data_IF_644655201486
#
_entry.id   IF_644655201486
#
_cell.length_a   1.000
_cell.length_b   1.000
_cell.length_c   1.000
_cell.angle_alpha   90.00
_cell.angle_beta   90.00
_cell.angle_gamma   90.00
#
_symmetry.space_group_name_H-M   'P 1'
#
loop_
_entity.id
_entity.type
_entity.pdbx_description
1 polymer ?
#
# COMPACT_ATOMS: atom_id res chain seq x y z
N UNK A 1 8.14 -32.94 3.94
CA UNK A 1 8.07 -31.23 3.78
C UNK A 1 8.73 -30.51 3.15
N UNK A 2 8.19 -29.66 3.14
CA UNK A 2 9.24 -28.71 1.93
C UNK A 2 10.20 -28.34 3.20
N UNK A 3 11.50 -28.18 3.11
CA UNK A 3 12.72 -27.60 3.92
C UNK A 3 13.41 -26.35 2.68
N UNK A 4 12.96 -25.30 3.06
CA UNK A 4 13.46 -24.29 2.50
C UNK A 4 14.77 -23.71 3.00
N UNK A 5 15.83 -24.04 2.11
CA UNK A 5 17.27 -23.60 2.56
C UNK A 5 18.01 -22.97 2.21
N UNK A 6 18.91 -21.51 2.81
CA UNK A 6 19.45 -20.58 2.02
C UNK A 6 20.80 -21.34 1.28
N UNK A 7 20.51 -20.73 -0.17
CA UNK A 7 21.72 -21.57 -0.76
C UNK A 7 23.02 -20.59 -1.57
N UNK A 8 24.01 -20.91 -1.65
CA UNK A 8 25.06 -20.36 -1.74
C UNK A 8 24.62 -19.35 -3.23
N UNK A 9 24.82 -17.97 -2.13
CA UNK A 9 24.42 -16.81 -3.34
C UNK A 9 25.68 -15.97 -3.80
N UNK A 10 25.66 -15.71 -5.11
CA UNK A 10 27.24 -14.85 -5.69
C UNK A 10 26.97 -13.82 -5.18
N UNK A 11 28.40 -13.53 -4.52
CA UNK A 11 28.80 -11.68 -3.74
C UNK A 11 28.67 -10.74 -5.51
N UNK A 12 27.55 -9.94 -4.52
CA UNK A 12 26.96 -8.82 -5.80
C UNK A 12 27.85 -7.87 -6.70
N UNK A 13 28.42 -7.06 -7.84
CA UNK A 13 28.90 -6.38 -8.28
C UNK A 13 29.13 -5.06 -7.50
N UNK A 14 30.40 -4.38 -7.44
CA UNK A 14 30.21 -3.22 -7.18
C UNK A 14 29.13 -2.51 -8.18
N UNK A 15 28.31 -1.10 -7.39
CA UNK A 15 27.64 -0.09 -8.12
C UNK A 15 26.20 -0.92 -8.46
N UNK A 16 26.35 -1.77 -7.94
CA UNK A 16 24.62 -2.54 -8.67
C UNK A 16 23.82 -1.97 -8.14
N UNK A 17 24.28 -1.34 -6.87
CA UNK A 17 22.45 -1.15 -6.18
C UNK A 17 22.28 0.21 -6.70
N UNK A 18 21.24 1.01 -7.10
CA UNK A 18 20.69 2.23 -7.69
C UNK A 18 21.56 3.58 -6.82
N UNK A 19 21.24 3.45 -5.35
CA UNK A 19 21.89 4.35 -4.48
C UNK A 19 22.85 4.52 -3.56
N UNK A 20 23.68 2.76 -4.26
CA UNK A 20 24.75 2.95 -3.59
C UNK A 20 24.47 2.32 -1.95
N UNK A 21 23.88 1.60 -1.70
CA UNK A 21 23.89 1.04 -0.28
C UNK A 21 25.18 -0.36 -0.51
N UNK A 22 25.18 -0.02 0.70
CA UNK A 22 26.27 -1.27 1.31
C UNK A 22 26.34 -2.67 1.09
N UNK A 23 27.13 -3.57 0.76
CA UNK A 23 26.76 -4.64 -0.01
C UNK A 23 26.34 -5.94 1.36
N UNK A 24 27.03 -5.82 2.49
CA UNK A 24 26.11 -6.17 3.70
C UNK A 24 24.73 -5.51 4.09
N UNK A 25 24.10 -5.22 3.73
CA UNK A 25 23.32 -3.97 3.73
C UNK A 25 21.84 -4.36 2.78
N UNK A 26 22.39 -4.99 1.51
CA UNK A 26 21.31 -5.30 0.65
C UNK A 26 20.76 -6.27 0.52
N UNK A 27 19.17 -6.20 0.19
CA UNK A 27 18.37 -7.53 0.94
C UNK A 27 18.68 -8.28 -0.54
N UNK A 28 19.33 -9.57 -0.64
CA UNK A 28 19.47 -10.32 -1.59
C UNK A 28 19.20 -12.32 -1.05
N UNK A 29 18.34 -12.90 -1.33
CA UNK A 29 18.53 -14.36 -1.19
C UNK A 29 18.08 -15.33 -1.94
N UNK A 30 19.00 -16.07 -1.94
CA UNK A 30 18.45 -17.51 -2.72
C UNK A 30 18.19 -18.52 -1.74
N UNK A 31 16.96 -19.12 -1.93
CA UNK A 31 16.81 -19.60 -1.05
C UNK A 31 15.89 -21.33 -2.28
N UNK A 32 16.92 -22.47 -2.33
CA UNK A 32 16.49 -23.91 -2.83
C UNK A 32 15.28 -24.20 -1.54
N UNK A 33 14.87 -25.57 -2.57
CA UNK A 33 13.66 -26.38 -1.74
C UNK A 33 12.60 -25.31 -1.84
N UNK A 34 12.05 -24.04 -2.25
CA UNK A 34 10.83 -22.96 -1.62
C UNK A 34 9.65 -24.18 -2.04
N UNK A 35 9.88 -24.82 -3.64
CA UNK A 35 8.76 -25.75 -4.43
C UNK A 35 9.18 -26.68 -4.46
N UNK A 36 8.11 -27.59 -4.34
CA UNK A 36 7.91 -29.50 -4.87
C UNK A 36 8.43 -29.38 -6.52
N UNK A 37 8.97 -30.20 -7.01
CA UNK A 37 8.71 -30.37 -8.47
C UNK A 37 7.36 -30.56 -9.12
N UNK A 38 6.71 -31.46 -7.93
CA UNK A 38 5.08 -31.27 -8.44
C UNK A 38 3.81 -30.11 -8.67
N UNK A 39 4.37 -29.23 -7.75
CA UNK A 39 4.03 -27.86 -7.71
C UNK A 39 4.59 -27.04 -8.83
N UNK A 40 5.42 -26.61 -8.79
CA UNK A 40 6.01 -26.37 -10.30
C UNK A 40 6.07 -26.60 -11.76
N UNK A 41 5.45 -28.52 -11.13
CA UNK A 41 4.95 -28.80 -12.68
C UNK A 41 3.33 -28.59 -12.99
N UNK A 42 2.73 -28.46 -11.56
CA UNK A 42 1.27 -28.08 -11.68
C UNK A 42 0.77 -26.64 -11.78
N UNK A 43 2.34 -25.67 -11.97
CA UNK A 43 1.65 -24.20 -12.01
C UNK A 43 1.63 -23.82 -13.34
N UNK A 44 2.81 -24.63 -13.72
CA UNK A 44 3.41 -24.10 -15.65
C UNK A 44 2.26 -24.90 -15.77
N UNK A 45 1.52 -26.23 -15.69
CA UNK A 45 0.39 -27.15 -16.57
C UNK A 45 -1.06 -25.70 -16.62
N UNK A 46 -0.85 -25.58 -14.91
CA UNK A 46 -2.23 -24.19 -14.78
C UNK A 46 -2.19 -23.10 -15.13
N UNK A 47 -0.84 -22.41 -15.91
CA UNK A 47 -0.76 -21.24 -16.57
C UNK A 47 -0.29 -20.91 -17.60
N UNK A 48 0.41 -21.96 -17.89
CA UNK A 48 0.69 -21.73 -19.77
C UNK A 48 -0.35 -21.49 -20.88
N UNK A 49 -1.85 -22.17 -20.56
CA UNK A 49 -2.53 -22.30 -21.67
C UNK A 49 -3.42 -20.68 -21.58
N UNK A 50 -2.67 -19.88 -20.90
CA UNK A 50 -3.16 -18.12 -20.40
C UNK A 50 -2.14 -17.55 -21.24
N UNK A 51 -0.77 -18.37 -21.82
CA UNK A 51 0.19 -17.19 -21.82
C UNK A 51 0.42 -16.78 -23.24
N UNK A 52 0.58 -15.76 -23.23
CA UNK A 52 0.66 -14.46 -24.32
C UNK A 52 1.96 -13.68 -24.52
N UNK A 53 2.02 -13.56 -25.91
CA UNK A 53 3.58 -13.14 -26.59
C UNK A 53 3.43 -11.60 -25.59
N UNK A 54 4.72 -11.37 -25.44
CA UNK A 54 4.76 -9.68 -24.86
C UNK A 54 6.03 -9.35 -25.75
N UNK A 55 5.59 -8.69 -26.48
CA UNK A 55 6.93 -7.96 -27.39
C UNK A 55 6.50 -6.24 -27.37
N UNK A 56 7.67 -5.59 -26.93
CA UNK A 56 7.89 -4.32 -26.98
C UNK A 56 7.14 -3.11 -26.69
N UNK A 57 6.41 -3.42 -25.07
CA UNK A 57 5.42 -2.63 -24.59
C UNK A 57 6.57 -1.46 -23.54
N UNK A 58 7.59 -1.68 -23.07
CA UNK A 58 8.24 -0.86 -22.36
C UNK A 58 8.92 0.81 -23.32
N UNK A 59 8.48 0.52 -24.20
CA UNK A 59 8.90 1.91 -25.31
C UNK A 59 7.54 2.88 -25.06
N UNK A 60 7.36 3.46 -23.70
CA UNK A 60 6.51 4.55 -23.06
C UNK A 60 7.24 5.78 -22.49
N UNK A 61 7.82 6.61 -22.66
CA UNK A 61 8.32 7.72 -22.08
C UNK A 61 9.29 7.43 -21.22
N UNK A 62 10.57 7.62 -21.61
CA UNK A 62 11.34 8.13 -20.01
C UNK A 62 11.30 9.72 -20.39
N UNK A 63 11.74 10.29 -19.27
CA UNK A 63 11.42 11.66 -18.69
C UNK A 63 12.12 12.82 -19.93
N UNK A 64 13.39 12.10 -20.07
CA UNK A 64 14.35 12.37 -20.91
C UNK A 64 14.63 11.95 -22.39
N UNK A 65 13.89 11.79 -23.46
CA UNK A 65 13.46 11.61 -24.45
C UNK A 65 14.23 10.45 -25.19
N UNK A 66 15.45 9.57 -25.17
CA UNK A 66 16.11 8.54 -25.05
C UNK A 66 15.16 7.67 -25.54
N UNK A 67 14.47 7.19 -26.49
CA UNK A 67 14.28 6.00 -26.91
C UNK A 67 15.45 5.27 -27.10
N UNK A 68 15.69 3.88 -25.99
CA UNK A 68 16.59 2.77 -25.88
C UNK A 68 15.42 2.03 -26.55
N UNK A 69 15.17 1.44 -28.22
CA UNK A 69 14.30 -0.31 -28.44
C UNK A 69 14.71 -1.27 -27.27
N UNK A 70 13.95 -0.91 -26.25
CA UNK A 70 14.05 -2.89 -25.46
C UNK A 70 13.60 -3.80 -26.76
N UNK A 71 14.61 -4.38 -27.25
CA UNK A 71 13.90 -6.20 -27.51
C UNK A 71 13.67 -7.21 -26.63
N UNK A 72 13.29 -6.98 -25.78
CA UNK A 72 12.77 -7.78 -24.68
C UNK A 72 11.47 -8.89 -25.09
N UNK A 73 11.67 -10.28 -25.04
CA UNK A 73 10.97 -10.92 -26.17
C UNK A 73 10.39 -12.11 -24.98
N UNK A 74 8.95 -12.51 -24.54
CA UNK A 74 9.09 -13.03 -23.72
C UNK A 74 6.95 -13.75 -23.62
N UNK A 75 7.00 -14.83 -23.27
CA UNK A 75 5.21 -14.98 -23.22
C UNK A 75 4.99 -14.55 -21.54
N UNK A 76 3.78 -13.97 -21.31
CA UNK A 76 3.34 -13.88 -19.95
C UNK A 76 1.69 -14.82 -19.63
N UNK A 77 1.80 -14.80 -18.61
CA UNK A 77 0.19 -15.60 -17.96
C UNK A 77 0.36 -14.78 -16.69
N UNK A 78 -0.78 -14.31 -16.23
CA UNK A 78 -1.21 -13.96 -15.17
C UNK A 78 -2.49 -14.63 -14.31
N UNK A 79 -2.11 -14.84 -12.70
CA UNK A 79 -3.31 -15.62 -12.33
C UNK A 79 -3.48 -15.24 -10.62
N UNK A 80 -4.76 -14.38 -10.43
CA UNK A 80 -4.38 -14.07 -8.98
C UNK A 80 -4.74 -15.87 -7.97
N UNK A 81 -4.25 -15.81 -6.88
CA UNK A 81 -4.38 -16.79 -6.24
C UNK A 81 -3.73 -16.70 -4.88
N UNK A 82 -4.21 -16.15 -3.76
CA UNK A 82 -4.15 -15.65 -2.70
C UNK A 82 -3.49 -16.97 -1.71
N UNK A 83 -4.28 -18.17 -1.63
CA UNK A 83 -4.11 -19.36 -0.73
C UNK A 83 -2.52 -19.35 -1.44
N UNK A 84 -2.26 -19.36 -2.35
CA UNK A 84 -0.83 -20.12 -2.90
C UNK A 84 0.21 -19.04 -2.52
N UNK A 85 -0.26 -17.86 -2.71
CA UNK A 85 0.70 -16.47 -1.81
C UNK A 85 1.07 -16.86 -0.56
N UNK A 86 0.07 -17.17 0.41
CA UNK A 86 -0.19 -17.44 1.59
C UNK A 86 1.09 -18.56 1.99
N UNK A 87 0.89 -19.73 1.34
CA UNK A 87 1.35 -20.83 1.49
C UNK A 87 3.07 -20.90 1.04
N UNK A 88 3.35 -19.96 0.25
CA UNK A 88 4.94 -19.34 -0.44
C UNK A 88 5.40 -18.31 0.42
N UNK A 89 4.50 -17.48 1.08
CA UNK A 89 4.86 -16.80 2.32
C UNK A 89 5.17 -17.25 3.68
N UNK A 90 4.79 -18.21 3.88
CA UNK A 90 4.60 -19.09 5.72
C UNK A 90 6.16 -19.81 4.93
N UNK A 91 6.28 -20.56 4.15
CA UNK A 91 7.95 -21.06 3.68
C UNK A 91 8.76 -20.17 3.46
N UNK A 92 8.61 -18.62 3.16
CA UNK A 92 9.55 -17.66 3.09
C UNK A 92 9.85 -17.44 5.15
N UNK A 93 8.74 -17.15 5.74
CA UNK A 93 8.65 -17.09 6.98
C UNK A 93 9.31 -17.44 7.83
N UNK A 94 9.25 -18.88 7.54
CA UNK A 94 9.65 -19.96 8.38
C UNK A 94 11.07 -20.35 8.19
N UNK A 95 11.94 -19.64 7.04
CA UNK A 95 13.51 -19.82 6.50
C UNK A 95 14.06 -18.75 6.76
N UNK A 96 14.95 -18.93 6.82
CA UNK A 96 16.54 -18.12 7.55
C UNK A 96 16.04 -16.41 6.98
N UNK A 97 15.79 -16.67 5.25
CA UNK A 97 15.72 -15.60 4.48
C UNK A 97 14.77 -14.34 5.16
N UNK A 98 13.66 -14.65 5.85
CA UNK A 98 13.09 -13.56 6.55
C UNK A 98 13.93 -12.88 7.46
N UNK A 99 14.81 -12.95 7.80
CA UNK A 99 15.24 -12.31 8.85
C UNK A 99 16.16 -11.14 7.64
N UNK A 100 16.36 -11.49 6.63
CA UNK A 100 17.28 -10.35 5.69
C UNK A 100 15.48 -10.06 5.13
N UNK A 101 14.26 -10.71 4.74
CA UNK A 101 13.28 -9.31 4.69
C UNK A 101 13.16 -8.62 5.94
N UNK A 102 13.06 -8.73 7.61
CA UNK A 102 12.89 -7.78 7.92
C UNK A 102 13.79 -6.70 8.15
N UNK A 103 15.44 -7.16 8.68
CA UNK A 103 16.23 -6.41 8.33
C UNK A 103 16.05 -5.09 7.19
N UNK A 104 15.72 -5.87 5.66
CA UNK A 104 15.35 -4.96 4.76
C UNK A 104 14.02 -3.54 5.31
N UNK A 105 13.23 -4.38 5.67
CA UNK A 105 12.06 -3.78 5.90
C UNK A 105 12.46 -2.39 7.04
N UNK A 106 13.12 -2.55 8.21
CA UNK A 106 13.34 -1.91 9.28
C UNK A 106 14.14 -0.59 8.77
N UNK A 107 15.55 -0.96 7.60
CA UNK A 107 16.48 0.10 6.74
C UNK A 107 15.56 0.85 6.31
N UNK A 108 14.58 0.79 5.39
CA UNK A 108 13.76 1.29 4.63
C UNK A 108 12.50 1.92 5.40
N UNK A 109 12.19 1.65 6.57
CA UNK A 109 10.81 2.01 7.69
C UNK A 109 9.60 2.06 6.73
N UNK A 110 9.34 0.93 6.03
CA UNK A 110 8.30 0.41 5.13
C UNK A 110 6.96 -0.16 5.63
N UNK A 111 7.06 -0.82 6.96
CA UNK A 111 6.49 -1.66 7.75
C UNK A 111 6.85 -3.30 7.68
N UNK A 112 5.88 -4.13 8.51
CA UNK A 112 6.46 -5.09 8.57
C UNK A 112 5.50 -5.71 7.17
N UNK A 113 6.17 -6.63 6.49
CA UNK A 113 5.94 -7.06 4.90
C UNK A 113 4.57 -8.22 5.49
N UNK A 114 4.00 -7.70 4.17
CA UNK A 114 2.11 -8.55 4.74
C UNK A 114 2.04 -9.85 4.21
N UNK A 115 3.03 -10.40 3.02
CA UNK A 115 2.71 -11.18 2.23
C UNK A 115 3.36 -10.98 1.05
N UNK A 116 3.16 -12.02 0.03
CA UNK A 116 3.16 -11.79 -1.41
C UNK A 116 2.03 -11.48 -1.86
N UNK A 117 2.44 -10.40 -3.48
CA UNK A 117 1.05 -10.32 -4.14
C UNK A 117 0.65 -11.27 -4.30
N UNK A 118 -1.25 -11.49 -4.23
CA UNK A 118 -1.65 -12.22 -4.46
C UNK A 118 -1.76 -12.70 -6.05
N UNK A 119 -1.02 -11.76 -6.76
CA UNK A 119 -0.82 -11.81 -8.74
C UNK A 119 0.13 -12.57 -9.01
N UNK A 120 -0.11 -13.59 -9.19
CA UNK A 120 1.09 -14.42 -9.89
C UNK A 120 1.31 -14.36 -11.29
N UNK A 121 2.60 -14.30 -11.69
CA UNK A 121 2.87 -13.77 -13.27
C UNK A 121 3.92 -14.82 -13.20
N UNK A 122 3.66 -15.92 -14.69
CA UNK A 122 4.38 -16.84 -15.02
C UNK A 122 4.99 -16.20 -16.44
N UNK A 123 6.16 -15.87 -16.75
CA UNK A 123 7.52 -15.61 -17.44
C UNK A 123 7.74 -17.09 -18.30
N UNK A 124 7.28 -17.47 -19.64
CA UNK A 124 8.17 -18.12 -20.54
C UNK A 124 8.74 -17.46 -21.15
N UNK A 125 10.23 -17.81 -21.52
CA UNK A 125 11.43 -17.73 -22.29
C UNK A 125 11.54 -18.98 -23.62
N UNK A 126 11.74 -18.68 -24.45
CA UNK A 126 12.17 -19.92 -25.37
C UNK A 126 12.88 -19.06 -26.40
N UNK A 127 13.68 -20.43 -27.47
CA UNK A 127 14.80 -19.89 -28.81
C UNK A 127 15.86 -19.12 -27.79
N UNK A 128 16.08 -17.71 -28.10
CA UNK A 128 17.19 -16.47 -27.46
C UNK A 128 16.31 -15.39 -26.77
N UNK A 129 15.00 -15.93 -26.51
CA UNK A 129 14.45 -15.07 -25.18
C UNK A 129 15.74 -14.28 -24.57
N UNK A 130 15.38 -13.03 -23.97
CA UNK A 130 16.15 -12.22 -22.77
C UNK A 130 15.22 -11.29 -22.21
N UNK A 131 15.60 -11.01 -20.78
CA UNK A 131 14.97 -9.94 -20.07
C UNK A 131 15.95 -8.58 -20.48
N UNK A 132 16.16 -7.72 -21.20
CA UNK A 132 17.14 -6.25 -21.23
C UNK A 132 17.11 -6.21 -19.72
N UNK A 133 18.63 -5.45 -19.31
CA UNK A 133 19.06 -4.62 -18.30
C UNK A 133 18.14 -3.67 -17.73
N UNK A 134 17.76 -3.56 -16.19
CA UNK A 134 16.65 -2.77 -15.37
C UNK A 134 17.28 -3.25 -14.09
N UNK A 135 16.96 -1.58 -13.77
CA UNK A 135 16.53 -1.86 -12.12
C UNK A 135 14.73 -1.90 -12.50
N UNK A 136 14.28 -3.07 -11.06
CA UNK A 136 12.98 -3.16 -11.23
C UNK A 136 12.79 -1.69 -10.77
N UNK A 137 11.10 -1.44 -11.28
CA UNK A 137 11.00 0.04 -10.96
C UNK A 137 10.55 0.76 -9.65
N UNK A 138 11.45 1.44 -9.05
CA UNK A 138 11.86 2.31 -8.02
C UNK A 138 10.72 3.92 -8.79
N UNK A 139 10.18 3.95 -8.60
CA UNK A 139 9.70 5.65 -8.65
C UNK A 139 10.07 6.61 -7.67
N UNK A 140 11.12 7.35 -7.47
CA UNK A 140 11.48 8.42 -6.70
C UNK A 140 10.66 9.34 -7.20
N UNK A 141 9.58 9.77 -6.00
CA UNK A 141 9.01 10.88 -5.71
C UNK A 141 9.77 11.28 -4.81
N UNK A 142 10.43 12.76 -4.96
CA UNK A 142 10.79 13.24 -3.35
C UNK A 142 10.22 13.31 -2.69
N UNK A 143 8.59 13.61 -3.05
CA UNK A 143 7.82 13.76 -1.78
C UNK A 143 6.94 12.79 -0.67
N UNK A 144 7.19 11.43 -1.91
CA UNK A 144 5.98 10.11 -1.57
C UNK A 144 6.05 8.44 -1.47
N UNK A 145 7.33 8.33 -1.86
CA UNK A 145 8.03 6.74 -1.01
C UNK A 145 6.90 5.71 -1.78
N UNK A 146 5.78 5.37 -2.77
CA UNK A 146 5.42 4.49 -3.03
C UNK A 146 5.51 2.92 -3.55
N UNK A 147 6.05 1.98 -2.63
CA UNK A 147 6.82 0.75 -3.63
C UNK A 147 7.05 -0.50 -2.91
N UNK A 148 6.59 -1.50 -3.42
CA UNK A 148 7.02 -2.66 -3.44
C UNK A 148 8.56 -2.83 -3.34
N UNK A 149 9.28 -3.81 -2.37
CA UNK A 149 10.60 -3.15 -2.11
C UNK A 149 11.57 -4.28 -2.29
N UNK A 150 11.01 -5.79 -2.93
CA UNK A 150 11.44 -7.28 -2.81
C UNK A 150 10.59 -7.66 -3.78
N UNK A 151 11.55 -7.95 -5.41
CA UNK A 151 11.16 -9.26 -6.03
C UNK A 151 10.93 -10.03 -5.76
N UNK A 152 10.36 -11.26 -6.03
CA UNK A 152 10.60 -12.61 -5.52
C UNK A 152 10.62 -13.38 -7.18
N UNK A 153 11.21 -13.97 -7.30
CA UNK A 153 11.46 -15.05 -8.74
C UNK A 153 11.63 -16.63 -8.00
N UNK A 154 10.50 -16.88 -8.82
CA UNK A 154 10.20 -18.29 -8.21
C UNK A 154 10.76 -19.20 -9.67
N UNK A 155 11.86 -20.32 -9.64
CA UNK A 155 12.12 -20.69 -11.05
C UNK A 155 12.02 -22.18 -10.91
N UNK A 156 11.11 -22.69 -12.00
CA UNK A 156 9.91 -23.81 -12.20
C UNK A 156 10.57 -24.91 -13.04
N UNK A 157 11.59 -24.58 -13.47
CA UNK A 157 12.50 -25.99 -13.80
C UNK A 157 13.92 -25.66 -14.58
N UNK A 158 14.51 -26.14 -14.58
CA UNK A 158 15.97 -26.61 -13.95
C UNK A 158 16.79 -25.59 -15.57
N UNK A 159 17.91 -24.68 -15.28
CA UNK A 159 18.58 -23.98 -16.25
C UNK A 159 20.23 -25.23 -15.90
N UNK A 160 21.17 -24.02 -16.62
CA UNK A 160 22.38 -24.76 -16.21
C UNK A 160 22.60 -26.20 -17.00
N UNK A 161 22.39 -26.53 -18.32
CA UNK A 161 21.99 -27.16 -19.02
C UNK A 161 21.27 -28.52 -18.91
N UNK A 162 20.64 -28.50 -17.78
CA UNK A 162 19.69 -29.42 -17.32
C UNK A 162 17.89 -29.20 -18.57
N UNK A 163 17.40 -28.23 -18.80
CA UNK A 163 16.57 -27.83 -19.64
C UNK A 163 16.32 -27.11 -20.43
N UNK A 164 17.47 -26.58 -20.39
CA UNK A 164 17.92 -25.32 -20.98
C UNK A 164 19.22 -24.56 -20.78
N UNK A 165 20.52 -24.13 -21.31
CA UNK A 165 21.44 -23.17 -20.92
C UNK A 165 21.08 -22.05 -21.15
N UNK A 166 22.43 -21.02 -20.34
CA UNK A 166 21.85 -19.49 -20.29
C UNK A 166 20.35 -19.42 -19.03
N UNK A 167 19.63 -18.14 -19.57
CA UNK A 167 18.59 -17.71 -18.53
C UNK A 167 18.67 -17.49 -16.92
N UNK A 168 20.29 -16.85 -16.95
CA UNK A 168 20.75 -16.95 -15.59
C UNK A 168 19.89 -15.21 -14.71
N UNK A 169 19.76 -15.16 -14.24
CA UNK A 169 19.48 -13.87 -13.41
C UNK A 169 20.49 -13.38 -12.94
N UNK A 170 20.76 -12.38 -13.64
CA UNK A 170 22.56 -10.97 -13.92
C UNK A 170 22.40 -10.56 -13.25
N UNK A 171 22.86 -10.06 -11.83
CA UNK A 171 22.92 -8.43 -11.53
C UNK A 171 24.55 -8.10 -11.61
N UNK A 172 24.42 -6.88 -12.50
CA UNK A 172 25.38 -6.10 -13.54
C UNK A 172 25.64 -4.73 -12.85
N UNK A 173 26.98 -4.68 -12.33
CA UNK A 173 27.40 -3.33 -12.30
C UNK A 173 27.25 -2.64 -13.65
N UNK A 174 26.16 -1.39 -13.80
CA UNK A 174 25.69 -0.56 -14.52
C UNK A 174 27.16 0.47 -15.20
N UNK A 175 27.69 0.58 -14.35
CA UNK A 175 29.03 1.10 -15.01
C UNK A 175 30.29 0.56 -15.47
N UNK A 176 30.41 -1.31 -15.66
CA UNK A 176 31.04 -1.97 -15.46
C UNK A 176 30.82 -3.10 -16.03
N UNK A 177 29.65 -3.22 -17.20
CA UNK A 177 28.84 -4.51 -17.60
C UNK A 177 29.63 -6.29 -17.77
N UNK A 178 30.69 -5.86 -18.17
CA UNK A 178 31.73 -6.85 -17.92
C UNK A 178 31.39 -7.38 -16.23
N UNK A 179 31.54 -6.45 -15.52
CA UNK A 179 31.34 -7.07 -13.79
C UNK A 179 29.72 -7.18 -13.55
N UNK A 180 29.80 -8.85 -13.91
CA UNK A 180 28.16 -9.25 -13.57
C UNK A 180 28.30 -10.76 -12.56
N UNK A 181 27.26 -11.29 -11.98
CA UNK A 181 27.32 -12.62 -11.35
C UNK A 181 25.73 -12.96 -11.51
N UNK A 182 25.33 -14.34 -11.77
CA UNK A 182 24.49 -14.84 -12.24
C UNK A 182 24.08 -16.24 -11.09
N UNK A 183 22.71 -15.87 -10.69
CA UNK A 183 22.17 -17.09 -10.38
C UNK A 183 20.86 -17.69 -11.12
N UNK A 184 22.08 -19.35 -11.37
CA UNK A 184 21.33 -20.40 -11.96
C UNK A 184 19.93 -20.29 -11.40
N UNK A 185 19.25 -20.27 -12.87
CA UNK A 185 17.67 -21.29 -12.61
C UNK A 185 17.90 -22.62 -11.60
N UNK A 186 16.97 -23.01 -10.82
CA UNK A 186 16.67 -24.34 -10.09
C UNK A 186 15.19 -24.39 -9.95
N UNK A 187 14.64 -25.80 -9.98
CA UNK A 187 13.35 -25.87 -10.02
C UNK A 187 12.88 -25.75 -8.35
N UNK A 188 12.20 -25.17 -8.35
CA UNK A 188 12.33 -25.01 -6.70
C UNK A 188 12.68 -24.09 -5.98
N UNK A 189 13.72 -23.69 -6.60
CA UNK A 189 14.52 -22.20 -6.44
C UNK A 189 13.55 -20.80 -6.08
N UNK A 190 13.84 -19.90 -5.18
CA UNK A 190 13.90 -18.41 -4.95
C UNK A 190 14.77 -17.75 -4.84
N UNK A 191 14.45 -16.68 -5.84
CA UNK A 191 15.23 -15.33 -5.45
C UNK A 191 14.72 -14.23 -5.00
N UNK A 192 15.29 -13.71 -4.13
CA UNK A 192 14.65 -12.39 -3.32
C UNK A 192 15.82 -11.42 -3.88
N UNK A 193 15.08 -10.32 -4.42
CA UNK A 193 16.40 -9.27 -4.20
C UNK A 193 15.26 -7.57 -3.70
N UNK A 194 15.83 -6.56 -3.73
CA UNK A 194 15.36 -5.58 -3.56
C UNK A 194 15.32 -4.81 -5.10
N UNK A 195 14.21 -4.00 -5.16
CA UNK A 195 14.09 -3.64 -7.08
C UNK A 195 14.96 -2.44 -7.34
N UNK A 196 15.96 -2.43 -6.34
CA UNK A 196 17.37 -1.42 -6.64
C UNK A 196 18.25 -1.90 -7.39
N UNK A 197 18.50 -3.02 -7.29
CA UNK A 197 19.85 -3.57 -8.10
C UNK A 197 19.29 -4.45 -9.53
N UNK A 198 20.23 -3.54 -10.23
CA UNK A 198 20.54 -3.24 -11.59
C UNK A 198 20.48 -5.32 -12.25
N UNK A 199 20.00 -5.35 -12.84
CA UNK A 199 19.15 -7.05 -13.08
C UNK A 199 18.96 -7.42 -14.79
N UNK A 200 19.43 -8.03 -14.89
CA UNK A 200 18.68 -8.84 -16.18
C UNK A 200 18.59 -10.48 -16.46
N UNK A 201 17.74 -10.99 -17.42
CA UNK A 201 17.81 -12.35 -17.95
C UNK A 201 18.53 -12.27 -18.87
N UNK A 202 19.55 -13.30 -18.50
CA UNK A 202 20.01 -13.81 -19.37
C UNK A 202 19.81 -14.71 -20.85
N UNK A 203 19.94 -14.19 -22.39
CA UNK A 203 19.68 -15.02 -23.13
C UNK A 203 19.86 -16.32 -23.24
N UNK A 204 18.77 -17.23 -23.67
CA UNK A 204 19.00 -18.78 -23.64
C UNK A 204 19.70 -19.21 -24.94
N UNK A 205 20.65 -19.93 -24.57
CA UNK A 205 21.35 -20.63 -25.46
C UNK A 205 20.68 -21.66 -26.18
N UNK A 206 21.46 -21.91 -27.62
CA UNK A 206 20.70 -23.39 -28.15
C UNK A 206 21.27 -24.50 -27.11
N UNK A 207 20.79 -25.42 -27.14
CA UNK A 207 21.54 -26.75 -26.89
C UNK A 207 21.06 -27.86 -27.87
N UNK A 208 20.22 -27.96 -28.39
CA UNK A 208 19.98 -29.01 -29.35
C UNK A 208 18.62 -28.85 -29.60
N UNK A 209 18.40 -29.29 -31.11
CA UNK A 209 17.36 -28.87 -31.79
C UNK A 209 15.79 -30.34 -31.36
N UNK A 210 16.48 -31.24 -30.43
CA UNK A 210 15.30 -31.88 -29.95
C UNK A 210 14.71 -31.57 -28.48
N UNK A 211 15.15 -30.69 -27.85
CA UNK A 211 15.32 -30.30 -26.57
C UNK A 211 13.87 -29.33 -26.64
N UNK A 212 12.36 -29.52 -25.77
CA UNK A 212 11.49 -28.24 -25.43
C UNK A 212 12.61 -26.96 -24.77
N UNK A 213 13.32 -26.67 -25.05
CA UNK A 213 14.69 -25.81 -24.08
C UNK A 213 13.29 -24.11 -23.61
N UNK A 214 12.91 -24.46 -22.57
CA UNK A 214 11.88 -23.16 -22.32
C UNK A 214 12.14 -23.13 -20.67
N UNK A 215 12.44 -21.71 -20.51
CA UNK A 215 12.70 -21.37 -19.00
C UNK A 215 11.34 -20.55 -18.49
N UNK A 216 10.86 -21.36 -17.73
CA UNK A 216 9.42 -21.04 -17.08
C UNK A 216 9.83 -20.15 -15.17
N UNK A 217 9.38 -18.88 -14.92
CA UNK A 217 9.65 -17.91 -13.63
C UNK A 217 8.56 -17.75 -13.55
N UNK A 218 8.09 -17.73 -12.00
CA UNK A 218 7.33 -17.04 -11.69
C UNK A 218 7.49 -16.12 -10.85
N UNK A 219 7.03 -14.52 -11.34
CA UNK A 219 7.24 -13.28 -10.35
C UNK A 219 5.98 -12.91 -9.68
N UNK A 220 6.77 -12.83 -8.65
CA UNK A 220 5.30 -11.87 -7.14
C UNK A 220 6.63 -10.68 -6.66
N UNK A 221 6.05 -10.19 -5.68
CA UNK A 221 6.95 -9.37 -4.52
C UNK A 221 6.16 -9.18 -3.39
N UNK A 222 6.78 -8.72 -2.79
CA UNK A 222 6.91 -8.60 -1.34
C UNK A 222 5.55 -7.40 -1.26
N UNK A 223 4.56 -7.66 -0.17
CA UNK A 223 3.60 -6.34 -0.48
C UNK A 223 4.06 -5.70 1.03
N UNK A 224 4.26 -4.63 1.26
CA UNK A 224 4.27 -3.33 2.53
C UNK A 224 3.15 -2.23 2.87
N UNK A 225 2.35 -2.40 4.02
CA UNK A 225 1.22 -1.42 4.38
C UNK A 225 1.87 0.27 4.07
N UNK A 226 0.64 0.70 3.13
CA UNK A 226 1.01 2.45 3.31
C UNK A 226 0.11 2.82 4.45
N UNK A 227 0.38 3.48 5.32
CA UNK A 227 -0.34 4.46 6.17
C UNK A 227 -1.11 5.76 5.40
N UNK A 228 -2.01 5.55 5.62
CA UNK A 228 -2.66 7.53 5.14
C UNK A 228 -3.07 7.82 6.25
N UNK A 229 -2.35 8.84 7.00
CA UNK A 229 -2.67 9.63 8.22
C UNK A 229 -3.99 10.78 7.40
N UNK A 230 -5.00 10.99 7.06
CA UNK A 230 -6.35 11.29 6.77
C UNK A 230 -6.35 12.52 8.27
N UNK A 231 -5.56 13.64 8.31
CA UNK A 231 -5.80 14.90 9.23
C UNK A 231 -7.13 15.31 9.49
N UNK A 232 -7.64 15.86 10.57
CA UNK A 232 -8.85 16.73 10.70
C UNK A 232 -8.63 18.12 10.34
N UNK A 233 -10.53 19.09 10.21
CA UNK A 233 -10.01 20.04 9.68
C UNK A 233 -9.43 21.53 9.88
N UNK A 234 -8.32 22.05 8.85
CA UNK A 234 -7.58 22.83 9.14
C UNK A 234 -6.35 22.47 10.86
N UNK A 235 -5.79 21.05 10.48
CA UNK A 235 -5.00 20.75 11.86
C UNK A 235 -3.25 21.67 11.42
N UNK A 236 -3.05 21.80 12.21
CA UNK A 236 -1.47 22.25 12.21
C UNK A 236 -0.71 21.68 11.93
N UNK A 237 0.05 21.66 10.72
CA UNK A 237 1.18 20.44 10.41
C UNK A 237 1.42 19.88 11.06
N UNK A 238 1.82 20.45 12.43
CA UNK A 238 2.69 20.11 13.67
C UNK A 238 1.66 18.98 14.67
N UNK A 239 0.60 19.26 14.51
CA UNK A 239 -0.84 18.27 14.49
C UNK A 239 -0.72 17.11 14.55
N UNK A 240 -0.82 16.84 12.95
CA UNK A 240 -1.09 15.63 12.38
C UNK A 240 0.03 14.82 12.20
N UNK A 241 1.33 15.70 11.92
CA UNK A 241 2.74 15.16 12.21
C UNK A 241 3.17 14.10 13.39
N UNK A 242 2.49 14.27 14.15
CA UNK A 242 3.19 13.44 15.35
C UNK A 242 2.07 12.24 15.27
N UNK A 243 1.05 11.86 14.30
CA UNK A 243 0.67 10.43 14.04
C UNK A 243 1.35 10.03 12.94
N UNK A 244 1.77 10.73 12.40
CA UNK A 244 3.19 10.26 10.89
C UNK A 244 4.45 9.36 11.47
N UNK A 245 4.78 10.53 12.71
CA UNK A 245 6.20 9.77 13.52
C UNK A 245 5.55 8.72 14.12
N UNK A 246 4.29 8.63 14.90
CA UNK A 246 4.21 7.18 15.16
C UNK A 246 3.98 6.22 14.44
N UNK A 247 3.46 6.04 13.20
CA UNK A 247 3.83 5.17 12.55
C UNK A 247 5.08 4.67 11.60
N UNK A 248 5.81 5.97 11.58
CA UNK A 248 7.25 5.86 10.96
C UNK A 248 7.92 5.15 12.12
N UNK A 249 7.65 5.18 13.53
CA UNK A 249 7.84 4.96 14.62
C UNK A 249 7.97 3.34 14.81
N UNK A 250 6.83 2.91 14.21
CA UNK A 250 6.49 1.54 14.19
C UNK A 250 6.68 0.76 12.77
N UNK A 251 7.40 1.58 12.21
CA UNK A 251 8.04 0.94 11.38
C UNK A 251 7.25 1.19 9.64
N UNK A 252 6.19 1.22 9.48
CA UNK A 252 5.25 2.10 8.68
C UNK A 252 5.72 3.34 7.71
N UNK A 253 5.68 3.19 6.01
CA UNK A 253 5.28 4.11 5.70
C UNK A 253 4.18 4.86 5.47
N UNK A 254 4.49 6.14 5.94
CA UNK A 254 3.09 6.97 6.14
C UNK A 254 3.59 8.56 5.48
N UNK A 255 1.93 8.45 4.82
CA UNK A 255 1.61 9.79 4.24
C UNK A 255 0.54 10.53 4.60
N UNK A 256 0.55 12.06 5.05
CA UNK A 256 -0.50 12.89 5.43
C UNK A 256 -1.42 13.19 4.24
N UNK A 257 -2.44 13.26 4.53
CA UNK A 257 -3.88 13.73 3.58
C UNK A 257 -3.95 14.74 4.59
N UNK A 258 -4.06 15.88 4.20
CA UNK A 258 -4.56 17.51 4.74
C UNK A 258 -6.43 16.96 4.65
N UNK A 259 -6.56 17.90 5.44
CA UNK A 259 -8.47 18.41 5.53
C UNK A 259 -8.27 19.83 5.83
N UNK A 260 -8.95 20.29 4.88
CA UNK A 260 -9.99 21.53 4.97
C UNK A 260 -11.29 21.65 5.41
N UNK A 261 -11.47 22.79 6.08
CA UNK A 261 -13.12 23.12 6.15
C UNK A 261 -13.79 23.28 4.95
N UNK A 262 -13.18 23.66 4.07
CA UNK A 262 -13.78 23.68 2.65
C UNK A 262 -14.24 22.93 2.24
N UNK A 263 -13.80 21.63 2.82
CA UNK A 263 -14.38 19.99 2.24
C UNK A 263 -15.72 20.30 2.59
N UNK A 264 -16.15 20.22 3.49
CA UNK A 264 -17.63 20.85 3.81
C UNK A 264 -18.17 21.07 3.22
N UNK A 265 -18.24 22.06 2.01
CA UNK A 265 -19.10 22.58 0.83
C UNK A 265 -18.87 21.77 -0.87
N UNK A 266 -17.79 21.43 -0.47
CA UNK A 266 -17.25 20.86 -2.24
C UNK A 266 -17.57 19.87 -2.42
N UNK A 267 -17.90 19.30 -3.48
CA UNK A 267 -18.55 18.00 -4.47
C UNK A 267 -17.13 16.75 -3.75
N UNK A 268 -17.21 15.90 -4.05
CA UNK A 268 -16.41 14.77 -3.36
C UNK A 268 -15.61 14.59 -4.97
N UNK A 269 -15.99 14.92 -6.15
CA UNK A 269 -14.92 14.97 -6.99
C UNK A 269 -13.68 16.35 -7.16
N UNK A 270 -14.20 17.02 -6.27
CA UNK A 270 -13.59 18.27 -6.31
C UNK A 270 -12.02 17.88 -5.28
N UNK A 271 -12.86 17.35 -4.17
CA UNK A 271 -11.62 17.12 -3.30
C UNK A 271 -10.37 16.48 -3.31
N UNK A 272 -9.14 16.68 -3.01
CA UNK A 272 -7.62 15.98 -3.20
C UNK A 272 -7.86 16.14 -4.65
N UNK A 273 -8.99 16.60 -5.79
CA UNK A 273 -8.50 15.56 -7.65
C UNK A 273 -7.53 16.16 -8.05
N UNK A 274 -6.06 17.09 -7.27
CA UNK A 274 -5.23 17.43 -7.87
C UNK A 274 -3.97 17.09 -6.86
N UNK A 275 -4.08 16.69 -5.74
CA UNK A 275 -3.43 16.69 -4.36
C UNK A 275 -2.05 15.81 -4.75
N UNK A 276 -0.88 16.19 -4.90
CA UNK A 276 -0.10 15.45 -4.18
C UNK A 276 0.08 13.82 -4.30
N UNK A 277 -0.58 13.54 -3.31
CA UNK A 277 -1.20 12.45 -2.68
C UNK A 277 -1.38 11.79 -3.34
N UNK A 278 -2.95 12.21 -4.17
CA UNK A 278 -3.48 11.35 -5.09
C UNK A 278 -2.65 10.76 -6.13
N UNK A 279 -1.94 12.12 -6.62
CA UNK A 279 -0.95 12.15 -8.30
C UNK A 279 0.31 10.95 -8.11
N UNK A 280 0.73 10.57 -6.23
CA UNK A 280 1.44 9.86 -6.07
C UNK A 280 1.02 8.69 -6.02
N UNK A 281 0.25 8.12 -5.44
CA UNK A 281 -0.47 6.98 -5.31
C UNK A 281 -0.96 6.61 -6.98
N UNK A 282 -1.21 7.33 -7.62
CA UNK A 282 -1.50 7.13 -9.06
C UNK A 282 0.08 6.97 -9.82
N UNK A 283 0.82 7.55 -9.39
CA UNK A 283 2.37 7.37 -9.76
C UNK A 283 2.72 6.09 -9.62
N UNK A 284 2.76 5.66 -8.37
CA UNK A 284 3.56 4.34 -7.54
C UNK A 284 2.24 3.16 -8.84
N UNK A 285 1.22 3.60 -8.62
CA UNK A 285 -0.16 2.10 -9.27
C UNK A 285 0.65 2.00 -11.00
N UNK A 286 0.84 3.51 -11.39
CA UNK A 286 0.89 3.21 -12.82
C UNK A 286 2.19 2.90 -13.53
N UNK A 287 3.20 3.45 -12.74
CA UNK A 287 4.90 3.12 -12.94
C UNK A 287 5.04 1.66 -13.02
N UNK A 288 3.67 0.77 -12.41
CA UNK A 288 4.24 -0.59 -12.42
C UNK A 288 3.92 -1.00 -13.63
N UNK A 289 3.81 0.01 -14.76
CA UNK A 289 3.70 -0.46 -16.48
C UNK A 289 3.43 -2.01 -16.40
N UNK A 290 2.49 -2.32 -15.94
CA UNK A 290 1.90 -3.58 -16.42
C UNK A 290 0.88 -3.09 -15.14
N UNK A 291 -1.04 -3.62 -15.13
CA UNK A 291 -1.64 -3.97 -14.04
C UNK A 291 -1.35 -4.76 -12.97
N UNK A 292 0.12 -4.31 -12.38
CA UNK A 292 0.58 -5.34 -11.82
C UNK A 292 0.70 -5.09 -10.41
N UNK A 293 0.68 -3.83 -9.89
CA UNK A 293 0.92 -3.38 -8.73
C UNK A 293 -0.45 -3.13 -7.74
N UNK A 294 -0.74 -3.63 -6.68
CA UNK A 294 -1.93 -3.80 -5.74
C UNK A 294 -1.29 -2.93 -4.24
N UNK A 295 -1.65 -1.71 -4.31
CA UNK A 295 -1.37 -0.41 -3.40
C UNK A 295 -1.85 -1.12 -1.86
N UNK A 296 -1.07 -1.90 -0.66
CA UNK A 296 -2.01 -2.09 0.52
C UNK A 296 -1.97 -0.77 1.52
N UNK A 297 -3.30 -0.41 1.42
CA UNK A 297 -3.63 0.96 2.25
C UNK A 297 -4.08 1.32 3.23
N UNK A 298 -3.68 1.57 4.70
CA UNK A 298 -4.41 1.48 5.58
C UNK A 298 -5.21 2.80 6.19
N UNK A 299 -6.23 3.44 5.58
CA UNK A 299 -6.20 4.96 6.13
C UNK A 299 -6.65 4.89 8.09
N UNK A 300 -6.10 6.09 8.36
CA UNK A 300 -6.14 6.12 9.53
C UNK A 300 -6.81 8.07 9.79
N UNK A 301 -8.22 7.47 10.05
CA UNK A 301 -8.92 8.59 9.97
C UNK A 301 -9.52 9.05 11.18
N UNK A 302 -8.73 10.52 11.17
CA UNK A 302 -9.02 11.49 12.18
C UNK A 302 -9.74 12.26 11.95
N UNK A 303 -11.04 12.71 12.95
CA UNK A 303 -12.40 13.15 13.20
C UNK A 303 -12.91 13.10 11.63
N UNK A 304 -14.06 13.85 11.94
CA UNK A 304 -14.76 13.76 10.54
C UNK A 304 -14.16 13.68 8.81
N UNK A 305 -12.97 14.90 9.39
CA UNK A 305 -12.24 15.50 8.12
C UNK A 305 -11.59 14.56 7.61
N UNK A 306 -11.05 13.47 8.28
CA UNK A 306 -9.97 12.18 8.28
C UNK A 306 -10.98 11.72 6.96
N UNK A 307 -12.38 11.40 7.79
CA UNK A 307 -13.46 10.57 6.80
C UNK A 307 -13.81 10.90 5.36
N UNK A 308 -13.94 12.36 5.40
CA UNK A 308 -14.35 12.82 4.20
C UNK A 308 -12.93 12.63 3.44
N UNK A 309 -11.71 12.99 3.85
CA UNK A 309 -10.69 13.01 2.85
C UNK A 309 -9.98 11.33 2.52
N UNK A 310 -10.32 10.69 3.00
CA UNK A 310 -9.96 9.07 2.52
C UNK A 310 -11.40 8.75 1.43
N UNK A 311 -12.06 9.25 1.74
CA UNK A 311 -13.99 8.73 0.95
C UNK A 311 -13.41 9.77 -0.40
N UNK A 312 -12.93 10.81 -0.57
CA UNK A 312 -12.29 11.64 -1.88
C UNK A 312 -11.26 10.87 -2.41
N UNK A 313 -10.21 10.94 -1.41
CA UNK A 313 -9.05 9.95 -2.11
C UNK A 313 -9.33 7.98 -2.17
N UNK A 314 -10.15 7.61 -1.85
CA UNK A 314 -10.01 6.62 -2.37
C UNK A 314 -11.04 6.25 -4.02
N UNK A 315 -12.14 7.53 -3.56
CA UNK A 315 -13.04 7.62 -4.83
C UNK A 315 -11.90 7.90 -6.06
N UNK A 316 -10.99 8.92 -6.41
CA UNK A 316 -10.24 8.94 -7.07
C UNK A 316 -9.19 7.91 -7.75
N UNK A 317 -8.86 7.08 -6.64
CA UNK A 317 -7.77 5.87 -7.10
C UNK A 317 -8.82 4.70 -7.81
N UNK A 318 -9.91 4.68 -7.51
CA UNK A 318 -10.84 3.92 -8.45
C UNK A 318 -11.38 4.61 -9.84
N UNK A 319 -11.39 5.91 -9.36
CA UNK A 319 -11.84 6.46 -10.77
C UNK A 319 -10.82 6.14 -11.88
N UNK A 320 -9.74 6.39 -11.48
CA UNK A 320 -8.39 6.64 -12.32
C UNK A 320 -7.80 5.22 -12.55
N UNK A 321 -8.56 3.89 -11.90
CA UNK A 321 -8.07 2.35 -12.17
C UNK A 321 -6.99 2.13 -11.29
N UNK A 322 -6.65 2.50 -10.51
CA UNK A 322 -5.35 2.28 -9.29
C UNK A 322 -6.26 1.51 -8.80
N UNK A 323 -5.79 -0.17 -8.69
CA UNK A 323 -5.58 -1.08 -7.96
C UNK A 323 -4.56 -0.70 -6.57
N UNK A 324 -5.61 -1.17 -5.75
CA UNK A 324 -5.33 -1.25 -3.86
C UNK A 324 -6.43 -1.79 -3.26
N UNK A 325 -5.82 -2.70 -1.95
CA UNK A 325 -6.51 -3.18 -1.01
C UNK A 325 -6.26 -2.00 0.10
N UNK A 326 -6.97 -2.88 1.14
CA UNK A 326 -7.59 -1.83 2.43
C UNK A 326 -7.92 -2.57 3.42
N UNK A 327 -6.65 -3.15 4.00
CA UNK A 327 -6.91 -4.57 5.03
C UNK A 327 -7.50 -4.41 6.23
N UNK A 328 -7.44 -2.59 6.77
CA UNK A 328 -7.81 -2.40 8.00
C UNK A 328 -8.05 -0.79 8.11
N UNK A 329 -8.92 -0.30 8.98
CA UNK A 329 -9.60 1.21 8.80
C UNK A 329 -9.07 1.44 10.51
N UNK A 330 -8.49 2.32 10.43
CA UNK A 330 -8.28 2.80 12.01
C UNK A 330 -9.19 4.35 12.09
N UNK A 331 -10.27 4.44 13.03
CA UNK A 331 -11.07 5.70 13.49
C UNK A 331 -10.95 5.98 14.68
N UNK A 332 -10.02 7.51 14.56
CA UNK A 332 -10.00 8.58 16.09
C UNK A 332 -10.46 9.41 15.85
N UNK A 333 -11.34 9.37 16.97
CA UNK A 333 -12.41 10.46 17.33
C UNK A 333 -13.56 10.54 16.22
N UNK A 334 -13.76 9.58 15.72
CA UNK A 334 -15.01 9.02 14.28
C UNK A 334 -15.51 7.82 14.19
N UNK A 335 -16.32 7.66 13.37
CA UNK A 335 -17.23 8.54 12.65
C UNK A 335 -18.26 9.12 13.82
N UNK A 336 -19.21 10.07 12.80
CA UNK A 336 -20.33 10.48 13.46
C UNK A 336 -21.52 9.02 12.98
N UNK A 337 -22.13 9.35 13.65
CA UNK A 337 -23.94 8.23 13.62
C UNK A 337 -24.49 8.54 12.43
N UNK A 338 -23.96 9.26 11.61
CA UNK A 338 -24.22 9.03 9.99
C UNK A 338 -25.94 9.56 10.29
N UNK A 339 -26.12 10.42 10.83
CA UNK A 339 -27.46 11.27 11.43
C UNK A 339 -27.56 12.17 9.73
N UNK A 340 -26.48 12.97 9.69
CA UNK A 340 -26.57 14.13 8.51
C UNK A 340 -26.51 15.49 9.71
N UNK A 341 -26.10 16.66 9.04
CA UNK A 341 -25.46 17.70 9.54
C UNK A 341 -27.35 18.69 10.02
N UNK A 342 -28.28 17.41 9.88
CA UNK A 342 -29.70 18.48 10.29
C UNK A 342 -29.55 17.88 11.62
N UNK A 343 -29.07 17.10 12.45
CA UNK A 343 -28.60 16.75 13.68
C UNK A 343 -27.85 17.49 14.05
N UNK A 344 -26.49 17.72 13.45
CA UNK A 344 -25.94 18.07 14.14
C UNK A 344 -25.85 20.06 14.22
N UNK A 345 -26.83 20.28 13.34
CA UNK A 345 -27.25 21.77 13.83
C UNK A 345 -27.48 22.16 14.95
N UNK A 346 -28.27 21.15 15.91
CA UNK A 346 -28.35 21.87 17.44
C UNK A 346 -27.22 21.65 18.35
N UNK A 347 -26.08 21.05 17.49
CA UNK A 347 -24.90 20.55 18.36
C UNK A 347 -23.80 21.87 17.98
N UNK A 348 -24.11 21.94 16.50
CA UNK A 348 -23.35 23.34 16.49
C UNK A 348 -23.46 25.13 17.06
N UNK A 349 -24.77 24.87 17.44
CA UNK A 349 -24.76 26.52 18.36
C UNK A 349 -24.10 26.50 19.56
N UNK A 350 -23.86 25.28 19.98
CA UNK A 350 -23.29 24.96 21.10
C UNK A 350 -21.78 25.29 20.86
N UNK A 351 -21.27 24.31 19.91
CA UNK A 351 -19.85 24.81 19.55
C UNK A 351 -19.64 26.24 19.57
N UNK A 352 -20.41 26.75 18.63
CA UNK A 352 -20.35 28.29 18.05
C UNK A 352 -20.89 29.30 19.64
N UNK A 353 -21.34 28.75 20.74
CA UNK A 353 -20.76 29.13 22.00
C UNK A 353 -19.56 29.01 22.44
N UNK A 354 -19.10 28.31 22.36
CA UNK A 354 -17.98 27.92 23.14
C UNK A 354 -16.95 28.22 22.39
N UNK A 355 -16.78 28.61 21.27
CA UNK A 355 -16.21 28.84 20.35
C UNK A 355 -15.76 30.52 20.03
N UNK A 356 -16.81 31.06 20.36
CA UNK A 356 -16.91 32.64 20.76
C UNK A 356 -16.43 32.85 22.15
N UNK A 357 -16.58 31.88 23.03
CA UNK A 357 -16.66 32.19 24.64
C UNK A 357 -15.31 33.24 25.03
N UNK A 358 -14.08 32.83 24.17
CA UNK A 358 -13.05 33.57 24.97
C UNK A 358 -12.96 34.85 24.15
N UNK A 359 -14.09 35.44 23.27
CA UNK A 359 -13.83 36.72 22.77
C UNK A 359 -14.82 38.31 23.66
N UNK A 360 -13.78 38.70 24.26
CA UNK A 360 -14.60 39.79 25.12
C UNK A 360 -15.41 40.83 24.55
N UNK A 361 -14.92 41.10 23.12
CA UNK A 361 -15.51 42.51 22.85
C UNK A 361 -16.89 41.85 21.98
N UNK A 362 -18.25 42.41 22.43
CA UNK A 362 -19.49 42.25 22.39
C UNK A 362 -19.13 42.38 20.68
N UNK A 363 -18.92 43.52 20.26
CA UNK A 363 -19.58 43.66 18.88
C UNK A 363 -18.87 42.61 18.08
N UNK A 364 -17.51 42.37 18.07
CA UNK A 364 -16.27 41.29 17.32
C UNK A 364 -17.25 39.48 18.38
N UNK A 365 -17.62 39.42 18.95
CA UNK A 365 -18.50 38.12 19.23
C UNK A 365 -19.73 37.80 18.33
N UNK A 366 -20.45 39.13 18.52
CA UNK A 366 -21.53 39.23 17.33
C UNK A 366 -21.09 38.92 15.42
N UNK A 367 -20.41 39.47 15.31
CA UNK A 367 -19.90 39.82 13.47
C UNK A 367 -19.19 37.92 13.83
N UNK A 368 -18.53 37.42 14.90
CA UNK A 368 -18.03 36.16 14.58
C UNK A 368 -19.11 35.23 14.65
N UNK A 369 -19.97 35.40 15.37
CA UNK A 369 -21.21 34.68 15.46
C UNK A 369 -21.71 34.72 14.10
N UNK A 370 -22.28 35.75 13.64
CA UNK A 370 -23.34 36.14 12.19
C UNK A 370 -22.11 35.24 11.16
N UNK A 371 -21.35 35.63 10.96
CA UNK A 371 -20.61 34.77 9.94
C UNK A 371 -20.31 33.49 10.28
N UNK A 372 -19.68 32.90 11.20
CA UNK A 372 -19.77 31.10 11.18
C UNK A 372 -21.79 30.71 10.93
N UNK A 373 -22.41 31.55 11.59
CA UNK A 373 -24.05 31.12 11.37
C UNK A 373 -24.67 30.98 10.19
N UNK A 374 -24.09 32.31 9.13
CA UNK A 374 -24.20 32.55 7.13
C UNK A 374 -23.40 31.24 7.01
N UNK A 375 -22.11 31.27 6.82
CA UNK A 375 -21.34 29.57 6.83
C UNK A 375 -21.86 28.25 7.00
N UNK A 376 -22.41 28.82 8.31
CA UNK A 376 -22.96 27.00 8.28
C UNK A 376 -24.37 26.79 7.60
N UNK A 377 -25.74 27.84 7.23
CA UNK A 377 -26.80 27.42 6.73
C UNK A 377 -25.86 27.43 5.28
N UNK A 378 -24.99 28.09 4.86
CA UNK A 378 -24.66 27.53 3.50
C UNK A 378 -23.85 26.34 2.92
N UNK A 379 -23.42 25.59 3.68
CA UNK A 379 -23.40 24.10 4.38
C UNK A 379 -24.72 23.23 4.01
N UNK A 380 -25.65 23.76 4.90
CA UNK A 380 -26.65 23.18 4.90
C UNK A 380 -27.90 23.17 3.79
N UNK A 381 -27.85 24.49 3.21
CA UNK A 381 -28.06 24.79 2.31
C UNK A 381 -27.30 23.90 0.61
N UNK A 382 -26.30 23.75 0.58
CA UNK A 382 -25.10 23.10 -0.49
C UNK A 382 -26.08 21.43 -0.47
N UNK A 383 -26.43 20.94 1.01
CA UNK A 383 -26.75 19.26 1.01
C UNK A 383 -27.99 19.28 1.32
N UNK A 384 -28.85 20.15 1.17
CA UNK A 384 -30.04 20.31 1.24
C UNK A 384 -30.63 19.62 -0.42
N UNK A 385 -31.21 18.07 -0.02
CA UNK A 385 -32.04 17.08 -0.66
C UNK A 385 -31.41 16.91 -2.02
N UNK A 386 -31.43 17.88 -3.14
CA UNK A 386 -30.91 18.33 -4.22
C UNK A 386 -29.95 17.63 -5.01
N UNK A 387 -29.14 17.90 -3.63
CA UNK A 387 -27.80 17.20 -3.91
C UNK A 387 -26.60 16.13 -3.45
N UNK A 388 -27.95 15.33 -3.22
CA UNK A 388 -27.35 14.14 -2.67
C UNK A 388 -27.17 14.12 -1.01
N UNK A 389 -26.78 13.00 -0.48
CA UNK A 389 -26.79 12.67 1.05
C UNK A 389 -25.17 13.76 1.20
N UNK A 390 -25.43 14.45 2.65
CA UNK A 390 -24.18 15.54 2.99
C UNK A 390 -23.34 14.67 3.26
N UNK A 391 -22.14 15.32 3.86
CA UNK A 391 -20.79 14.21 3.68
C UNK A 391 -20.52 13.20 5.36
N UNK A 392 -21.29 13.22 6.08
CA UNK A 392 -21.68 12.33 7.63
C UNK A 392 -22.31 11.48 7.14
N UNK A 393 -23.83 11.52 6.62
CA UNK A 393 -24.32 10.18 6.17
C UNK A 393 -24.14 9.41 4.88
N UNK A 394 -23.06 10.28 3.75
CA UNK A 394 -22.48 9.14 2.73
C UNK A 394 -21.12 8.82 3.47
N UNK A 395 -20.45 9.36 3.96
CA UNK A 395 -19.26 8.69 4.81
C UNK A 395 -19.42 7.36 5.83
N UNK A 396 -20.99 7.39 6.41
CA UNK A 396 -20.83 6.63 7.73
C UNK A 396 -21.86 5.33 6.79
N UNK A 397 -22.23 5.60 5.64
CA UNK A 397 -23.37 4.69 4.79
C UNK A 397 -21.93 3.44 4.00
N UNK A 398 -21.08 4.75 3.56
CA UNK A 398 -19.87 4.47 2.48
C UNK A 398 -18.72 2.94 3.64
N UNK A 399 -18.45 3.86 4.62
CA UNK A 399 -17.10 3.09 5.61
C UNK A 399 -17.63 2.53 6.80
N UNK A 400 -18.80 2.43 7.22
CA UNK A 400 -19.48 1.83 8.10
C UNK A 400 -20.10 0.67 7.49
N UNK A 401 -20.96 0.70 6.68
CA UNK A 401 -22.01 0.13 6.06
C UNK A 401 -21.72 -0.63 4.68
N UNK A 402 -20.97 -0.13 3.50
CA UNK A 402 -20.90 -0.71 2.34
C UNK A 402 -19.27 -1.34 2.72
N UNK A 403 -18.08 -0.39 3.05
CA UNK A 403 -17.19 -1.19 4.02
C UNK A 403 -17.15 -2.41 5.00
N UNK A 404 -18.23 -3.14 5.45
CA UNK A 404 -18.15 -3.71 6.31
C UNK A 404 -17.31 -5.41 6.73
N UNK A 405 -16.56 -5.31 5.56
CA UNK A 405 -15.88 -6.46 5.31
C UNK A 405 -14.18 -5.91 5.85
N UNK A 406 -14.51 -5.12 5.54
CA UNK A 406 -12.84 -4.62 6.36
C UNK A 406 -12.83 -4.23 7.53
N UNK A 407 -11.99 -4.97 8.54
CA UNK A 407 -11.82 -4.57 9.68
C UNK A 407 -11.70 -3.12 10.39
N UNK A 408 -12.34 -2.95 11.55
CA UNK A 408 -12.12 -1.45 12.13
C UNK A 408 -11.30 -1.07 13.53
N UNK A 409 -10.39 -0.27 13.49
CA UNK A 409 -10.08 0.01 15.10
C UNK A 409 -10.87 1.68 15.35
N UNK A 410 -11.79 1.58 16.43
CA UNK A 410 -12.36 2.78 17.07
C UNK A 410 -11.36 3.66 17.98
N UNK A 411 -11.06 4.22 18.24
CA UNK A 411 -10.38 5.14 18.93
C UNK A 411 -11.34 5.84 19.24
N UNK A 412 -11.71 6.76 20.75
CA UNK A 412 -12.65 7.52 21.10
C UNK A 412 -12.77 7.51 22.26
N UNK A 413 -13.21 8.77 22.98
CA UNK A 413 -13.44 9.29 24.15
C UNK A 413 -14.54 9.63 24.88
N UNK A 414 -15.14 9.51 25.67
CA UNK A 414 -16.67 9.79 26.41
C UNK A 414 -16.42 11.12 26.82
N UNK A 415 -16.15 11.98 26.92
CA UNK A 415 -15.39 13.57 27.52
C UNK A 415 -15.22 14.00 25.47
N UNK A 416 -15.21 13.58 24.14
CA UNK A 416 -15.17 14.38 23.04
C UNK A 416 -16.85 14.66 23.21
N UNK A 417 -16.64 16.17 23.09
CA UNK A 417 -17.66 17.29 22.69
C UNK A 417 -18.19 17.30 21.47
N UNK A 418 -16.67 16.79 20.19
CA UNK A 418 -17.63 16.66 19.06
C UNK A 418 -18.33 16.20 17.99
N UNK A 419 -17.51 14.80 18.29
CA UNK A 419 -17.64 14.04 18.01
C UNK A 419 -18.49 12.99 19.12
N UNK A 420 -19.18 13.17 19.70
CA UNK A 420 -19.83 12.14 20.74
C UNK A 420 -19.82 10.70 20.77
N UNK A 421 -19.15 9.90 22.26
CA UNK A 421 -19.12 8.60 22.14
C UNK A 421 -20.96 8.21 21.97
N UNK A 422 -21.58 8.54 21.90
CA UNK A 422 -22.71 8.33 21.48
C UNK A 422 -22.84 7.87 20.15
N UNK A 423 -22.25 8.75 19.70
CA UNK A 423 -22.29 8.72 17.82
C UNK A 423 -21.40 7.93 17.21
N UNK A 424 -20.25 7.66 17.93
CA UNK A 424 -19.40 6.97 17.68
C UNK A 424 -19.37 5.72 18.02
N UNK A 425 -20.49 5.29 19.41
CA UNK A 425 -21.02 3.85 19.47
C UNK A 425 -22.12 3.17 18.56
N UNK A 426 -22.80 4.42 18.03
CA UNK A 426 -23.57 3.96 17.45
C UNK A 426 -23.08 3.90 15.79
N UNK A 427 -22.04 4.15 15.08
CA UNK A 427 -21.04 4.01 14.76
C UNK A 427 -20.49 2.13 14.83
N UNK A 428 -20.17 2.03 15.72
CA UNK A 428 -19.95 0.44 16.11
C UNK A 428 -20.74 -0.47 16.43
N UNK A 429 -21.98 0.20 16.70
CA UNK A 429 -22.89 -0.96 16.71
C UNK A 429 -23.95 -1.37 15.05
N UNK A 430 -23.69 -0.48 14.45
CA UNK A 430 -24.07 -0.22 13.04
C UNK A 430 -22.84 -1.62 12.38
N UNK A 431 -21.46 -1.17 12.78
CA UNK A 431 -20.66 -2.00 12.01
C UNK A 431 -20.40 -3.84 12.47
N UNK A 432 -20.81 -3.68 14.17
CA UNK A 432 -20.93 -5.32 14.36
C UNK A 432 -22.20 -5.92 13.96
N UNK A 433 -23.12 -4.98 13.52
CA UNK A 433 -24.89 -5.89 13.55
C UNK A 433 -24.18 -5.71 11.96
N UNK A 434 -23.79 -5.47 10.81
CA UNK A 434 -22.60 -5.62 9.12
C UNK A 434 -21.92 -6.65 9.49
N UNK A 435 -21.67 -7.54 11.07
CA UNK A 435 -20.88 -8.42 10.68
C UNK A 435 -19.31 -7.99 10.72
N UNK A 436 -18.88 -6.84 10.90
CA UNK A 436 -17.44 -5.93 10.91
C UNK A 436 -16.80 -6.63 12.12
N UNK A 437 -15.31 -7.33 11.41
CA UNK A 437 -14.09 -7.40 12.71
C UNK A 437 -13.78 -6.25 12.90
N UNK A 438 -14.18 -5.88 14.51
CA UNK A 438 -13.55 -4.67 15.10
C UNK A 438 -12.94 -5.17 16.39
N UNK A 439 -12.01 -3.57 16.68
CA UNK A 439 -11.86 -3.10 18.10
C UNK A 439 -12.26 -2.06 18.84
N UNK A 440 -11.80 -1.80 19.90
CA UNK A 440 -12.51 -0.55 20.29
C UNK A 440 -11.66 0.26 21.13
N UNK A 441 -11.53 1.39 21.61
CA UNK A 441 -10.82 1.84 23.13
C UNK A 441 -11.63 3.25 23.69
N UNK A 442 -12.36 3.25 24.49
CA UNK A 442 -12.94 4.48 24.84
C UNK A 442 -11.92 5.32 26.18
N UNK A 443 -11.05 6.12 25.45
CA UNK A 443 -10.31 7.18 26.50
C UNK A 443 -10.83 7.45 27.83
N UNK A 444 -12.30 8.02 27.85
CA UNK A 444 -13.13 8.30 28.66
C UNK A 444 -12.37 9.82 28.84
N UNK A 445 -11.37 10.56 29.31
CA UNK A 445 -11.54 11.87 29.89
C UNK A 445 -10.36 12.94 28.97
N UNK A 446 -10.09 11.83 27.81
CA UNK A 446 -9.28 12.48 26.67
C UNK A 446 -10.33 13.66 25.96
N UNK A 447 -9.69 15.00 25.43
CA UNK A 447 -10.45 15.36 24.18
C UNK A 447 -10.79 14.83 22.94
N UNK A 448 -11.05 15.98 22.40
CA UNK A 448 -11.50 15.14 20.40
C UNK A 448 -10.07 15.71 20.55
N UNK A 449 -9.20 14.39 19.51
CA UNK A 449 -8.23 14.06 18.41
C UNK A 449 -7.04 14.05 19.79
N UNK A 450 -7.35 14.23 21.05
CA UNK A 450 -6.46 14.20 21.90
C UNK A 450 -5.71 12.88 22.40
N UNK A 451 -6.83 11.83 21.85
CA UNK A 451 -6.08 10.75 22.56
C UNK A 451 -4.83 10.49 22.66
N UNK A 452 -3.76 10.51 21.38
CA UNK A 452 -2.63 9.90 21.45
C UNK A 452 -1.72 10.76 22.17
N UNK A 453 -2.16 12.58 22.48
CA UNK A 453 -1.34 13.10 23.74
C UNK A 453 -1.47 12.86 24.93
N UNK A 454 -2.65 12.28 25.00
CA UNK A 454 -2.88 11.99 26.91
C UNK A 454 -2.97 10.61 27.34
N UNK A 455 -2.86 10.00 26.03
CA UNK A 455 -2.50 8.01 26.41
C UNK A 455 -1.82 7.70 25.29
N UNK A 456 -0.55 8.06 24.98
CA UNK A 456 0.25 7.92 24.21
C UNK A 456 0.43 5.75 24.05
N UNK A 457 1.18 5.48 25.51
CA UNK A 457 1.29 4.05 25.60
C UNK A 457 -0.13 3.30 24.87
N UNK A 458 -1.28 3.19 25.67
CA UNK A 458 -2.55 2.95 25.55
C UNK A 458 -3.24 3.26 23.86
N UNK A 459 -2.84 4.15 23.14
CA UNK A 459 -2.96 4.01 21.91
C UNK A 459 -2.04 3.61 21.07
N UNK A 460 -0.53 3.50 21.16
CA UNK A 460 0.04 2.56 20.35
C UNK A 460 0.37 1.63 20.54
N UNK A 461 -0.43 0.76 21.79
CA UNK A 461 -0.29 -0.68 22.00
C UNK A 461 -1.76 -1.37 21.38
N UNK A 462 -2.92 -0.03 20.72
CA UNK A 462 -3.81 -0.43 20.60
C UNK A 462 -3.99 -0.68 19.26
N UNK A 463 -3.39 0.27 18.49
CA UNK A 463 -2.97 0.55 17.09
C UNK A 463 -2.16 -0.72 16.91
N UNK A 464 -1.15 -1.28 17.49
CA UNK A 464 0.17 -2.06 17.73
C UNK A 464 -0.92 -3.55 17.22
N UNK A 465 -1.54 -4.23 18.46
CA UNK A 465 -2.49 -4.89 18.75
C UNK A 465 -3.46 -4.82 17.24
N UNK A 466 -4.43 -4.16 17.21
CA UNK A 466 -5.18 -4.29 16.10
C UNK A 466 -4.53 -4.47 14.61
N UNK A 467 -3.65 -4.02 14.40
CA UNK A 467 -2.78 -4.18 13.14
C UNK A 467 -1.92 -5.66 12.94
N UNK A 468 -1.51 -6.10 14.26
CA UNK A 468 -1.29 -7.33 13.97
C UNK A 468 -1.82 -8.32 13.96
N UNK A 469 -3.22 -8.25 14.38
CA UNK A 469 -4.62 -8.83 14.65
C UNK A 469 -5.65 -8.92 12.79
N UNK A 470 -5.41 -8.15 12.01
CA UNK A 470 -6.00 -7.66 10.94
C UNK A 470 -5.54 -7.50 9.90
N UNK A 471 -3.95 -7.19 10.29
CA UNK A 471 -3.00 -7.18 9.08
C UNK A 471 -2.42 -8.15 8.70
N UNK A 472 -2.15 -9.00 7.53
CA UNK A 472 -1.38 -10.61 7.79
C UNK A 472 0.11 -10.16 7.79
#
# INVERSE_FOLDING_TARGET
>A
MVEPTLAEKPTLPTNVHRYGCVKDDIMFEVLDSVLTEAECRALINRMSPALKSVSGALSRLHPLGEQRASKTEYCLSVMENKRFADVIWQRLMDSEAFASIYKYTQREGCGMPLGLAPRLRLLRYEGSDRFDAHYDRIVPDEATGSESLITVLIYLNDGGGVDFSGGETLYINPENMAESVGVVPQRGRVVLFEHCLYHSGSPLQHIDDSANQRKYVMRTDILVPLVLVCGWMHAPSRGVAKYANLFQRLGYRTEVVESHVGHLFMPPAWIHAKSPTVAALESAASIANNDDTELVIIPHLISGGGCISWYCVERHLRQRGVRFFVPAMIFDSSPNSGKGFDVFEGSFDKILDDFTSTTTSPVKRWIARTVLKAGWAAVMLRWSGRFGPDPLQRNFAKLIIADAAIPKLFLYSSNDVIITAPEVEEAIAAAAAGGTPLDQVNFHTSLHVSHYLDYPEVYEQSIVNFLTKYVP
#
